data_IF_094157291740
#
_entry.id   IF_094157291740
#
_cell.length_a   1.000
_cell.length_b   1.000
_cell.length_c   1.000
_cell.angle_alpha   90.00
_cell.angle_beta   90.00
_cell.angle_gamma   90.00
#
_symmetry.space_group_name_H-M   'P 1'
#
loop_
_entity.id
_entity.type
_entity.pdbx_description
1 polymer ?
#
# COMPACT_ATOMS: atom_id res chain seq x y z
N UNK A 1 -11.71 -7.62 -22.46
CA UNK A 1 -10.16 -8.54 -21.26
C UNK A 1 -10.68 -9.53 -20.81
N UNK A 2 -11.15 -10.17 -20.34
CA UNK A 2 -11.29 -11.23 -19.15
C UNK A 2 -10.81 -12.15 -18.97
N UNK A 3 -9.60 -12.22 -18.28
CA UNK A 3 -8.79 -13.51 -17.98
C UNK A 3 -8.31 -12.81 -16.78
N UNK A 4 -8.48 -13.94 -16.15
CA UNK A 4 -8.38 -14.58 -14.66
C UNK A 4 -6.84 -13.57 -13.74
N UNK A 5 -7.47 -12.85 -12.96
CA UNK A 5 -6.70 -12.24 -11.75
C UNK A 5 -6.15 -13.42 -11.21
N UNK A 6 -4.53 -13.66 -11.09
CA UNK A 6 -4.02 -14.27 -10.06
C UNK A 6 -3.71 -14.08 -8.79
N UNK A 7 -4.33 -15.25 -8.04
CA UNK A 7 -4.88 -15.05 -6.53
C UNK A 7 -3.20 -15.47 -6.25
N UNK A 8 -2.61 -14.62 -5.31
CA UNK A 8 -0.94 -14.90 -4.58
C UNK A 8 -1.20 -14.71 -3.35
N UNK A 9 -2.39 -14.76 -2.40
CA UNK A 9 -2.83 -14.63 -1.65
C UNK A 9 -2.27 -15.97 -0.57
N UNK A 10 -2.01 -16.76 -0.86
CA UNK A 10 -1.12 -18.07 -0.76
C UNK A 10 0.54 -17.71 -0.48
N UNK A 11 0.91 -16.89 -0.77
CA UNK A 11 2.43 -16.30 -0.47
C UNK A 11 2.53 -15.59 0.50
N UNK A 12 3.92 -15.78 1.29
CA UNK A 12 3.88 -14.93 2.29
C UNK A 12 4.00 -13.17 1.91
N UNK A 13 4.60 -13.04 0.84
CA UNK A 13 4.50 -11.69 0.55
C UNK A 13 3.80 -11.23 -0.91
N UNK A 14 2.80 -11.47 -0.92
CA UNK A 14 1.68 -11.81 -2.32
C UNK A 14 2.10 -10.72 -3.30
N UNK A 15 2.84 -8.96 -2.82
CA UNK A 15 3.02 -8.47 -3.42
C UNK A 15 4.56 -8.16 -4.40
N UNK A 16 5.76 -8.98 -3.21
CA UNK A 16 6.62 -10.02 -3.59
C UNK A 16 6.84 -10.63 -4.92
N UNK A 17 5.74 -11.44 -4.46
CA UNK A 17 5.64 -12.73 -5.34
C UNK A 17 5.05 -12.06 -6.75
N UNK A 18 3.72 -10.95 -6.81
CA UNK A 18 3.55 -10.20 -8.11
C UNK A 18 4.34 -9.82 -9.10
N UNK A 19 5.47 -9.15 -7.84
CA UNK A 19 6.94 -8.75 -8.44
C UNK A 19 7.41 -9.58 -9.32
N UNK A 20 8.13 -10.61 -8.79
CA UNK A 20 8.84 -12.09 -9.42
C UNK A 20 8.25 -12.16 -10.58
N UNK A 21 6.49 -12.52 -10.70
CA UNK A 21 6.23 -13.08 -11.72
C UNK A 21 6.35 -12.07 -13.09
N UNK A 22 5.85 -10.55 -12.50
CA UNK A 22 6.34 -9.88 -13.54
C UNK A 22 7.53 -9.67 -13.99
N UNK A 23 9.10 -9.94 -13.57
CA UNK A 23 9.95 -9.99 -13.89
C UNK A 23 10.50 -11.11 -14.66
N UNK A 24 9.61 -12.49 -14.48
CA UNK A 24 10.16 -13.69 -15.38
C UNK A 24 9.21 -13.61 -16.43
N UNK A 25 7.78 -12.56 -16.59
CA UNK A 25 7.17 -12.31 -17.56
C UNK A 25 7.92 -11.50 -18.70
N UNK A 26 8.76 -10.76 -18.19
CA UNK A 26 9.69 -9.75 -19.40
C UNK A 26 10.78 -10.48 -19.50
N UNK A 27 11.36 -11.43 -18.62
CA UNK A 27 12.18 -12.02 -19.13
C UNK A 27 11.74 -13.33 -20.32
N UNK A 28 10.85 -13.54 -20.53
CA UNK A 28 10.20 -14.77 -21.07
C UNK A 28 10.04 -13.62 -22.37
N UNK A 29 9.09 -12.93 -22.34
CA UNK A 29 8.56 -11.85 -23.60
C UNK A 29 10.14 -11.22 -24.50
N UNK A 30 11.19 -11.34 -23.59
CA UNK A 30 11.97 -10.54 -24.06
C UNK A 30 11.63 -8.35 -24.04
N UNK A 31 10.69 -8.62 -23.02
CA UNK A 31 10.60 -7.04 -23.17
C UNK A 31 11.32 -5.91 -22.65
N UNK A 32 11.45 -4.87 -23.10
CA UNK A 32 12.43 -3.64 -23.11
C UNK A 32 12.59 -3.00 -22.09
N UNK A 33 10.90 -3.13 -21.11
CA UNK A 33 10.88 -2.41 -20.20
C UNK A 33 9.50 -2.91 -19.40
N UNK A 34 8.82 -2.58 -18.05
CA UNK A 34 7.90 -2.96 -17.99
C UNK A 34 7.52 -1.31 -17.07
N UNK A 35 5.90 -1.31 -16.88
CA UNK A 35 5.34 -0.08 -15.78
C UNK A 35 4.48 -1.15 -15.06
N UNK A 36 4.58 -0.70 -13.56
CA UNK A 36 3.31 -1.70 -13.00
C UNK A 36 2.20 -0.32 -12.20
N UNK A 37 1.30 -0.60 -11.98
CA UNK A 37 0.35 0.19 -11.41
C UNK A 37 -0.50 -0.44 -10.16
N UNK A 38 -0.71 0.19 -9.34
CA UNK A 38 -1.43 -0.52 -8.24
C UNK A 38 -3.26 -0.06 -8.38
N UNK A 39 -3.86 -0.91 -8.15
CA UNK A 39 -5.44 -0.68 -8.07
C UNK A 39 -5.99 -0.71 -6.97
N UNK A 40 -5.79 0.96 -5.64
CA UNK A 40 -6.21 0.58 -4.24
C UNK A 40 -5.60 -0.30 -3.56
N UNK A 41 -4.18 -0.75 -3.71
CA UNK A 41 -3.50 -1.72 -2.98
C UNK A 41 -4.12 -3.07 -3.10
N UNK A 42 -4.96 -3.45 -3.64
CA UNK A 42 -5.35 -5.04 -3.96
C UNK A 42 -4.78 -5.74 -4.85
N UNK A 43 -4.74 -4.66 -6.12
CA UNK A 43 -4.43 -5.86 -6.98
C UNK A 43 -3.02 -4.89 -7.70
N UNK A 44 -1.71 -5.32 -8.55
CA UNK A 44 -1.14 -4.72 -9.10
C UNK A 44 -0.97 -5.55 -10.36
N UNK A 45 -1.16 -4.80 -11.47
CA UNK A 45 -1.22 -4.89 -13.07
C UNK A 45 0.02 -4.53 -13.95
N UNK A 46 0.70 -5.07 -14.30
CA UNK A 46 1.91 -5.02 -15.27
C UNK A 46 2.06 -5.12 -16.61
N UNK A 47 2.49 -3.81 -16.86
CA UNK A 47 2.36 -3.67 -18.05
C UNK A 47 3.97 -3.93 -18.61
N UNK A 48 4.10 -4.63 -19.80
CA UNK A 48 5.41 -5.07 -20.09
C UNK A 48 5.32 -4.15 -21.69
N UNK A 49 6.20 -3.50 -22.45
CA UNK A 49 6.47 -2.79 -23.31
C UNK A 49 7.71 -3.80 -24.32
N UNK A 50 7.37 -3.85 -25.82
CA UNK A 50 8.64 -4.22 -26.84
C UNK A 50 8.92 -3.26 -27.38
N UNK A 51 8.30 -2.31 -27.46
CA UNK A 51 8.35 -0.98 -28.23
C UNK A 51 9.93 -0.75 -28.60
N UNK A 52 10.21 -1.01 -30.34
CA UNK A 52 11.13 -0.81 -30.59
C UNK A 52 12.58 0.45 -30.66
N UNK A 53 11.72 0.99 -29.91
CA UNK A 53 12.04 2.28 -30.35
C UNK A 53 12.84 2.58 -29.15
N UNK A 54 12.83 1.96 -27.89
CA UNK A 54 12.95 1.86 -26.04
C UNK A 54 14.64 0.92 -26.22
N UNK A 55 15.28 1.27 -26.10
CA UNK A 55 16.94 1.15 -25.97
C UNK A 55 16.80 0.08 -25.43
N UNK A 56 17.44 -1.09 -25.53
CA UNK A 56 17.55 -2.62 -25.13
C UNK A 56 18.33 -2.26 -24.05
N UNK A 57 18.19 -2.92 -22.41
CA UNK A 57 19.68 -2.54 -21.64
C UNK A 57 20.81 -3.50 -21.89
N UNK A 58 21.66 -2.83 -22.30
CA UNK A 58 23.13 -3.53 -22.96
C UNK A 58 23.67 -4.02 -21.36
N UNK A 59 24.64 -5.04 -21.57
CA UNK A 59 25.54 -5.29 -20.79
C UNK A 59 26.75 -4.00 -19.89
N UNK A 60 26.29 -4.05 -18.78
CA UNK A 60 27.25 -2.74 -17.95
C UNK A 60 28.29 -3.61 -17.45
N UNK A 61 29.82 -3.67 -17.29
CA UNK A 61 30.82 -4.02 -16.77
C UNK A 61 30.60 -3.56 -15.77
N UNK A 62 30.46 -2.25 -15.26
CA UNK A 62 30.27 -1.89 -13.92
C UNK A 62 29.08 -2.10 -13.14
N UNK A 63 27.33 -2.28 -14.20
CA UNK A 63 26.38 -2.27 -13.59
C UNK A 63 26.85 -4.43 -13.26
N UNK A 64 27.57 -5.16 -13.53
CA UNK A 64 27.32 -6.63 -13.32
C UNK A 64 26.82 -7.04 -12.54
N UNK A 65 27.75 -6.74 -11.19
CA UNK A 65 27.61 -7.43 -10.02
C UNK A 65 26.34 -6.99 -9.13
N UNK A 66 25.82 -5.68 -9.49
CA UNK A 66 24.47 -5.18 -9.00
C UNK A 66 23.06 -6.44 -9.86
N UNK A 67 23.27 -5.95 -10.93
CA UNK A 67 22.49 -7.13 -11.53
C UNK A 67 22.59 -8.70 -11.25
N UNK A 68 23.71 -9.39 -10.89
CA UNK A 68 23.64 -10.86 -10.72
C UNK A 68 22.93 -10.57 -9.22
N UNK A 69 23.70 -9.89 -8.58
CA UNK A 69 23.32 -9.73 -6.82
C UNK A 69 21.44 -9.54 -7.11
N UNK A 70 20.87 -8.76 -7.26
CA UNK A 70 18.95 -8.35 -7.54
C UNK A 70 18.87 -9.98 -8.17
N UNK A 71 19.30 -10.29 -9.52
CA UNK A 71 18.47 -11.26 -9.63
C UNK A 71 18.84 -12.86 -8.70
N UNK A 72 19.90 -12.49 -7.88
CA UNK A 72 19.84 -14.11 -7.40
C UNK A 72 19.24 -13.48 -5.64
N UNK A 73 19.09 -12.77 -5.58
CA UNK A 73 17.90 -12.57 -4.22
C UNK A 73 16.61 -12.53 -4.40
N UNK A 74 16.19 -12.30 -6.19
CA UNK A 74 14.82 -12.27 -6.60
C UNK A 74 14.46 -13.92 -6.74
N UNK A 75 15.19 -14.66 -6.86
CA UNK A 75 15.86 -15.91 -7.01
C UNK A 75 16.21 -16.91 -5.81
N UNK A 76 16.13 -16.96 -4.57
CA UNK A 76 16.97 -17.16 -3.83
C UNK A 76 16.87 -18.80 -3.85
N UNK A 77 15.88 -19.48 -4.56
CA UNK A 77 16.04 -21.13 -4.66
C UNK A 77 16.50 -21.20 -6.03
N UNK A 78 17.11 -20.28 -6.63
CA UNK A 78 17.36 -20.52 -8.34
C UNK A 78 19.24 -21.21 -7.55
N UNK A 79 19.97 -21.71 -8.51
CA UNK A 79 21.04 -21.77 -8.67
C UNK A 79 22.06 -20.50 -9.09
N UNK A 80 22.81 -19.95 -8.24
CA UNK A 80 23.72 -18.66 -8.64
C UNK A 80 24.21 -18.96 -9.90
N UNK A 81 24.60 -20.10 -10.59
CA UNK A 81 25.08 -20.76 -12.15
C UNK A 81 24.15 -20.19 -13.12
N UNK A 82 22.82 -20.81 -12.58
CA UNK A 82 21.73 -20.62 -13.73
C UNK A 82 21.77 -19.43 -13.76
N UNK A 83 21.64 -18.39 -12.74
CA UNK A 83 21.23 -16.66 -12.73
C UNK A 83 22.27 -16.34 -13.70
N UNK A 84 23.29 -16.78 -13.53
CA UNK A 84 24.92 -15.84 -14.46
C UNK A 84 24.69 -16.40 -15.86
N UNK A 85 23.89 -17.68 -16.10
CA UNK A 85 23.95 -18.54 -17.54
C UNK A 85 23.00 -17.64 -18.21
N UNK A 86 21.41 -17.31 -17.15
CA UNK A 86 20.46 -16.93 -17.88
C UNK A 86 20.75 -15.45 -18.00
N UNK A 87 21.73 -14.47 -17.71
CA UNK A 87 22.15 -13.35 -17.93
C UNK A 87 23.12 -13.15 -19.07
N UNK A 88 23.71 -14.22 -19.14
CA UNK A 88 24.60 -14.34 -20.07
C UNK A 88 24.11 -15.09 -21.68
N UNK A 89 22.80 -15.53 -21.69
CA UNK A 89 22.03 -16.23 -22.35
C UNK A 89 21.25 -14.59 -23.27
N UNK A 90 20.32 -14.03 -21.95
CA UNK A 90 19.71 -12.98 -22.59
C UNK A 90 20.91 -12.08 -23.70
N UNK A 91 21.75 -11.97 -22.69
CA UNK A 91 22.83 -10.77 -23.66
C UNK A 91 23.53 -11.11 -24.40
N UNK A 92 23.53 -12.36 -25.06
CA UNK A 92 24.34 -13.24 -25.97
C UNK A 92 25.88 -13.33 -25.46
N UNK A 93 26.46 -13.43 -24.28
CA UNK A 93 27.58 -13.06 -23.58
C UNK A 93 28.20 -14.81 -23.61
N UNK A 94 29.38 -14.99 -23.82
CA UNK A 94 30.15 -16.43 -23.55
C UNK A 94 30.15 -16.29 -22.08
N UNK A 95 29.45 -17.59 -20.82
CA UNK A 95 30.34 -18.33 -19.92
C UNK A 95 30.60 -19.12 -20.36
N UNK A 96 31.76 -19.23 -19.08
CA UNK A 96 32.88 -20.47 -18.67
C UNK A 96 32.51 -21.12 -17.91
N UNK A 97 32.78 -21.77 -17.02
CA UNK A 97 32.58 -22.78 -15.86
C UNK A 97 34.11 -22.85 -15.52
N UNK A 98 34.53 -22.37 -14.62
CA UNK A 98 36.52 -22.56 -13.95
C UNK A 98 36.23 -23.08 -12.33
N UNK A 99 37.13 -23.36 -11.64
CA UNK A 99 37.26 -23.54 -10.63
C UNK A 99 36.09 -23.31 -8.96
N UNK A 100 36.46 -21.77 -9.44
CA UNK A 100 36.05 -20.63 -8.66
C UNK A 100 34.35 -20.38 -8.73
N UNK A 101 34.06 -20.61 -10.16
CA UNK A 101 32.86 -19.98 -10.21
C UNK A 101 32.72 -20.18 -11.71
N UNK A 102 31.73 -18.67 -12.41
CA UNK A 102 32.05 -18.57 -13.45
C UNK A 102 33.10 -17.79 -13.82
N UNK A 103 33.56 -17.62 -15.28
CA UNK A 103 33.65 -16.54 -16.12
C UNK A 103 33.11 -15.67 -17.51
N UNK A 104 33.01 -14.58 -17.50
CA UNK A 104 32.06 -14.03 -18.32
C UNK A 104 33.14 -13.06 -19.54
N UNK A 105 32.81 -13.20 -20.25
CA UNK A 105 33.15 -12.19 -21.51
C UNK A 105 32.60 -10.92 -22.20
N UNK A 106 32.62 -10.33 -21.57
CA UNK A 106 32.20 -8.72 -21.49
C UNK A 106 32.19 -7.65 -22.78
N UNK A 107 31.53 -7.25 -23.25
CA UNK A 107 31.76 -5.87 -24.34
C UNK A 107 33.03 -5.21 -24.03
N UNK A 108 33.83 -4.41 -24.94
CA UNK A 108 35.34 -4.11 -24.54
C UNK A 108 35.68 -4.67 -23.88
N UNK A 109 36.24 -6.03 -24.08
CA UNK A 109 37.64 -6.92 -23.83
C UNK A 109 37.38 -6.59 -22.03
N UNK A 110 36.13 -6.94 -21.59
CA UNK A 110 36.06 -7.12 -20.37
C UNK A 110 36.01 -8.25 -19.79
N UNK A 111 36.39 -8.72 -18.78
CA UNK A 111 36.10 -9.95 -18.31
C UNK A 111 35.36 -10.01 -16.43
N UNK A 112 34.74 -11.01 -16.44
CA UNK A 112 34.34 -11.09 -15.26
C UNK A 112 34.29 -12.50 -14.20
N UNK A 113 34.90 -12.64 -13.43
CA UNK A 113 34.88 -13.46 -12.73
C UNK A 113 33.74 -13.51 -11.37
N UNK A 114 32.58 -14.61 -11.54
CA UNK A 114 31.45 -14.90 -10.63
C UNK A 114 32.19 -15.92 -10.02
N UNK A 115 32.19 -15.42 -8.27
CA UNK A 115 32.79 -16.56 -7.68
C UNK A 115 31.38 -16.95 -7.22
N UNK A 116 31.27 -18.35 -6.78
CA UNK A 116 29.98 -19.25 -6.32
C UNK A 116 30.51 -20.25 -4.81
N UNK A 117 29.78 -19.75 -3.65
CA UNK A 117 29.91 -20.67 -2.97
C UNK A 117 28.89 -21.49 -2.12
N UNK A 118 28.78 -23.23 -1.95
CA UNK A 118 27.67 -23.22 -1.39
C UNK A 118 26.53 -22.95 -2.46
N UNK A 119 26.70 -22.97 -4.00
CA UNK A 119 25.57 -22.37 -4.82
C UNK A 119 25.02 -21.34 -5.11
N UNK A 120 25.90 -20.40 -4.07
CA UNK A 120 25.66 -18.68 -3.68
C UNK A 120 26.40 -17.84 -4.40
N UNK A 121 26.05 -16.90 -4.99
CA UNK A 121 27.14 -15.93 -5.34
C UNK A 121 27.59 -15.19 -4.20
N UNK A 122 28.83 -15.51 -4.36
CA UNK A 122 30.03 -14.48 -3.28
C UNK A 122 30.99 -13.30 -3.60
N UNK A 123 30.89 -13.32 -5.15
CA UNK A 123 31.94 -11.71 -5.48
C UNK A 123 31.36 -11.88 -6.81
N UNK A 124 31.78 -10.75 -7.74
CA UNK A 124 31.80 -10.57 -8.94
C UNK A 124 32.89 -9.24 -8.94
N UNK A 125 33.70 -9.64 -9.32
CA UNK A 125 35.02 -9.28 -9.84
C UNK A 125 34.92 -8.79 -11.24
N UNK A 126 35.46 -7.74 -11.94
CA UNK A 126 35.15 -7.00 -13.61
C UNK A 126 36.58 -6.55 -13.61
N UNK A 127 37.28 -7.13 -14.58
CA UNK A 127 38.30 -6.74 -15.40
C UNK A 127 38.67 -6.06 -16.45
N UNK A 128 38.80 -5.01 -16.74
CA UNK A 128 38.80 -4.18 -18.31
C UNK A 128 39.74 -4.63 -18.42
N UNK A 129 40.58 -3.49 -19.68
CA UNK A 129 41.86 -3.61 -20.23
C UNK A 129 42.68 -2.52 -19.67
N UNK A 130 41.67 -1.68 -18.93
CA UNK A 130 43.20 -0.84 -17.88
C UNK A 130 43.10 -0.92 -16.99
N UNK A 131 42.41 -2.39 -15.94
CA UNK A 131 42.73 -3.00 -14.57
C UNK A 131 41.46 -3.19 -14.46
N UNK A 132 41.22 -3.49 -12.81
CA UNK A 132 40.39 -3.85 -12.50
C UNK A 132 38.54 -2.42 -12.41
N UNK A 133 37.74 -3.13 -12.85
CA UNK A 133 36.37 -2.27 -13.05
C UNK A 133 35.64 -2.01 -11.41
N UNK A 134 35.75 -0.50 -11.01
CA UNK A 134 35.16 -0.05 -10.06
C UNK A 134 33.55 -0.21 -10.45
N UNK A 135 32.46 -1.07 -9.51
CA UNK A 135 31.26 -1.20 -9.64
C UNK A 135 30.51 0.20 -9.46
N UNK A 136 29.59 0.25 -10.19
CA UNK A 136 29.08 1.54 -10.15
C UNK A 136 27.90 1.34 -9.14
N UNK A 137 28.13 2.77 -8.08
CA UNK A 137 27.21 3.05 -6.77
C UNK A 137 25.57 2.06 -7.15
N UNK A 138 25.00 1.10 -6.27
CA UNK A 138 23.66 1.05 -6.81
C UNK A 138 22.83 1.90 -7.07
N UNK A 139 22.04 1.55 -8.15
CA UNK A 139 21.15 3.07 -8.54
C UNK A 139 19.96 2.26 -8.25
N UNK A 140 19.65 3.07 -7.00
CA UNK A 140 18.02 2.68 -6.62
C UNK A 140 17.59 3.49 -7.48
N UNK A 141 16.49 2.84 -8.33
CA UNK A 141 15.20 4.00 -8.95
C UNK A 141 14.91 4.52 -7.68
N UNK A 142 14.76 6.34 -7.64
CA UNK A 142 14.38 6.70 -6.64
C UNK A 142 12.70 6.43 -6.77
N UNK A 143 12.33 5.82 -5.47
CA UNK A 143 10.99 5.85 -5.30
C UNK A 143 10.24 7.54 -4.98
N UNK A 144 9.96 7.60 -6.25
CA UNK A 144 8.98 8.71 -6.37
C UNK A 144 8.15 8.66 -5.70
N UNK A 145 7.93 9.07 -4.35
CA UNK A 145 6.41 9.12 -4.19
C UNK A 145 5.49 10.06 -5.20
N UNK A 146 4.32 9.23 -5.24
CA UNK A 146 3.72 10.48 -5.71
C UNK A 146 2.77 11.32 -5.03
N UNK A 147 2.25 12.76 -5.81
CA UNK A 147 1.99 13.91 -5.63
C UNK A 147 1.19 13.86 -4.09
N UNK A 148 -0.13 12.34 -4.30
CA UNK A 148 -0.61 12.26 -3.10
C UNK A 148 0.08 12.13 -1.32
N UNK A 149 0.70 11.28 -2.06
CA UNK A 149 1.35 10.77 -1.17
C UNK A 149 2.53 12.24 0.25
N UNK A 150 2.59 12.98 -0.61
CA UNK A 150 3.25 13.79 -0.30
C UNK A 150 2.90 15.40 0.22
N UNK A 151 1.43 15.31 -0.37
CA UNK A 151 0.80 16.32 0.12
C UNK A 151 -0.12 16.69 1.80
N UNK A 152 -0.10 15.48 2.35
CA UNK A 152 -0.39 15.94 3.74
C UNK A 152 1.08 15.94 4.37
N UNK A 153 1.38 17.01 5.34
CA UNK A 153 2.61 16.93 6.19
C UNK A 153 3.31 15.64 6.95
N UNK A 154 4.48 15.08 6.65
CA UNK A 154 4.07 13.93 7.39
C UNK A 154 3.78 14.03 8.85
N UNK A 155 4.08 14.63 9.40
CA UNK A 155 3.77 15.04 10.96
C UNK A 155 1.94 15.00 11.33
N UNK A 156 1.39 15.37 10.26
CA UNK A 156 -0.16 15.46 10.19
C UNK A 156 -0.79 14.26 9.60
N UNK A 157 -0.08 13.57 8.76
CA UNK A 157 -0.27 12.66 8.27
C UNK A 157 -0.25 11.35 8.95
N UNK A 158 0.70 10.88 10.09
CA UNK A 158 1.34 10.38 11.00
C UNK A 158 0.33 9.97 11.90
N UNK A 159 -0.04 11.70 12.82
CA UNK A 159 -1.22 11.90 13.62
C UNK A 159 -2.48 11.17 13.08
N UNK A 160 -3.06 11.30 11.45
CA UNK A 160 -4.07 11.37 11.33
C UNK A 160 -4.64 9.53 11.24
N UNK A 161 -3.44 9.18 10.26
CA UNK A 161 -3.48 7.81 9.87
C UNK A 161 -3.54 6.85 11.20
N UNK A 162 -2.99 6.88 12.40
CA UNK A 162 -3.35 6.60 12.95
C UNK A 162 -4.56 5.58 13.71
N UNK A 163 -5.61 6.45 13.51
CA UNK A 163 -6.68 6.18 13.83
C UNK A 163 -7.36 5.33 12.43
N UNK A 164 -7.05 5.50 11.35
CA UNK A 164 -7.52 5.33 10.24
C UNK A 164 -8.58 3.93 9.76
N UNK A 165 -7.83 2.54 10.55
CA UNK A 165 -8.59 1.31 10.86
C UNK A 165 -9.85 1.95 12.08
N UNK A 166 -9.81 2.52 12.96
CA UNK A 166 -10.86 2.32 13.61
C UNK A 166 -11.91 3.91 13.45
N UNK A 167 -11.37 4.22 12.56
CA UNK A 167 -12.05 5.49 11.93
C UNK A 167 -13.36 4.30 10.71
N UNK A 168 -12.55 3.56 9.88
CA UNK A 168 -12.75 2.61 8.54
C UNK A 168 -14.20 1.69 9.91
N UNK A 169 -13.91 1.31 10.83
CA UNK A 169 -14.65 0.17 11.31
C UNK A 169 -15.68 0.82 11.60
N UNK A 170 -15.72 1.97 12.58
CA UNK A 170 -17.01 2.97 13.11
C UNK A 170 -17.78 3.93 11.66
N UNK A 171 -16.67 3.82 10.63
CA UNK A 171 -17.81 4.69 9.55
C UNK A 171 -18.20 3.75 8.44
N UNK A 172 -17.87 2.68 8.24
CA UNK A 172 -18.21 1.86 7.21
C UNK A 172 -18.87 0.87 7.40
N UNK A 173 -17.94 -0.34 8.58
CA UNK A 173 -18.44 -1.28 8.53
C UNK A 173 -19.53 -1.96 9.45
N UNK A 174 -19.36 -1.09 10.47
CA UNK A 174 -20.47 -1.11 11.55
C UNK A 174 -21.91 -0.53 11.35
N UNK A 175 -21.59 0.84 10.72
CA UNK A 175 -22.62 1.28 9.97
C UNK A 175 -23.57 0.20 9.08
N UNK A 176 -22.62 -0.69 8.00
CA UNK A 176 -23.04 -1.31 6.93
C UNK A 176 -23.42 -2.67 7.51
N UNK A 177 -23.35 -3.05 8.30
CA UNK A 177 -23.62 -4.12 9.49
C UNK A 177 -25.07 -3.62 10.03
N UNK A 178 -25.11 -2.93 10.54
CA UNK A 178 -26.29 -2.09 11.26
C UNK A 178 -27.45 -2.09 10.14
N UNK A 179 -27.07 -1.30 8.60
CA UNK A 179 -28.06 -0.93 7.60
C UNK A 179 -28.88 -2.58 7.05
N UNK A 180 -27.46 -3.87 7.06
CA UNK A 180 -28.21 -4.96 6.59
C UNK A 180 -28.82 -5.93 7.15
N UNK A 181 -28.37 -5.29 8.40
CA UNK A 181 -29.53 -5.85 9.86
C UNK A 181 -31.03 -5.73 9.60
N UNK A 182 -30.92 -4.26 9.26
CA UNK A 182 -32.41 -3.44 9.28
C UNK A 182 -33.26 -3.85 8.04
N UNK A 183 -32.27 -4.51 6.49
CA UNK A 183 -32.71 -4.95 5.09
C UNK A 183 -32.94 -3.86 4.39
N UNK A 184 -31.69 -3.37 4.65
CA UNK A 184 -31.17 -2.35 3.59
C UNK A 184 -30.85 -2.63 2.59
N UNK A 185 -31.12 -2.06 1.03
CA UNK A 185 -30.54 -2.77 0.03
C UNK A 185 -29.16 -2.02 -0.03
N UNK A 186 -28.26 -2.57 -0.33
CA UNK A 186 -26.80 -1.76 -0.41
C UNK A 186 -26.41 -1.16 -2.02
N UNK A 187 -26.88 -1.35 -2.71
CA UNK A 187 -27.43 -0.89 -3.90
C UNK A 187 -28.07 0.27 -3.85
N UNK A 188 -28.87 0.83 -2.93
CA UNK A 188 -29.74 1.73 -3.14
C UNK A 188 -29.00 3.22 -2.58
N UNK A 189 -28.85 4.12 -2.79
CA UNK A 189 -28.35 5.06 -2.75
C UNK A 189 -28.81 6.00 -1.32
N UNK A 190 -28.20 6.25 -0.33
CA UNK A 190 -28.49 7.33 0.70
C UNK A 190 -29.35 8.57 0.59
N UNK A 191 -30.12 8.95 0.69
CA UNK A 191 -30.78 10.52 0.45
C UNK A 191 -29.99 11.00 1.78
N UNK A 192 -29.45 12.50 1.20
CA UNK A 192 -29.23 13.42 2.25
C UNK A 192 -29.69 15.05 2.06
N UNK A 193 -30.37 15.07 3.70
CA UNK A 193 -31.32 16.08 3.69
C UNK A 193 -30.80 17.47 4.68
N UNK A 194 -30.61 18.59 4.68
CA UNK A 194 -29.27 19.09 6.00
C UNK A 194 -29.65 18.56 7.34
N UNK A 195 -28.91 17.80 7.88
CA UNK A 195 -29.12 17.50 9.46
C UNK A 195 -29.29 15.68 9.56
N UNK A 196 -30.04 15.03 8.18
CA UNK A 196 -30.40 13.77 8.59
C UNK A 196 -29.62 13.24 6.84
N UNK A 197 -29.64 12.08 7.46
CA UNK A 197 -29.29 10.94 6.00
C UNK A 197 -30.28 9.72 6.06
N UNK A 198 -31.14 9.49 4.88
CA UNK A 198 -32.24 8.45 4.76
C UNK A 198 -31.67 7.50 4.19
N UNK A 199 -31.92 6.35 4.95
CA UNK A 199 -31.83 4.92 4.10
C UNK A 199 -32.87 4.60 3.48
N UNK A 200 -33.63 5.06 2.89
CA UNK A 200 -35.24 4.30 2.29
C UNK A 200 -36.16 4.26 3.35
N UNK A 201 -36.95 3.68 3.74
CA UNK A 201 -37.73 3.24 4.92
C UNK A 201 -37.09 2.78 6.13
N UNK A 202 -36.01 2.12 5.96
CA UNK A 202 -35.35 1.10 6.94
C UNK A 202 -34.54 2.35 8.12
N UNK A 203 -34.30 3.44 7.95
CA UNK A 203 -33.60 4.34 8.85
C UNK A 203 -33.67 5.41 8.28
N UNK A 204 -33.65 6.59 8.98
CA UNK A 204 -33.15 8.37 9.04
C UNK A 204 -32.49 8.55 9.98
N UNK A 205 -31.21 8.48 9.93
CA UNK A 205 -29.96 8.92 11.23
C UNK A 205 -29.94 10.69 10.95
N UNK A 206 -29.51 10.96 12.31
CA UNK A 206 -28.79 12.38 13.04
C UNK A 206 -27.89 12.60 12.07
N UNK A 207 -27.15 13.45 11.49
CA UNK A 207 -25.85 13.46 10.53
C UNK A 207 -25.51 14.91 10.28
N UNK A 208 -24.26 15.05 10.08
CA UNK A 208 -23.44 16.48 9.58
C UNK A 208 -22.56 16.10 8.62
N UNK A 209 -22.97 17.08 7.22
CA UNK A 209 -22.52 17.02 6.47
C UNK A 209 -20.65 17.71 6.99
N UNK A 210 -19.66 16.55 6.87
CA UNK A 210 -18.00 17.15 6.65
C UNK A 210 -17.56 18.02 5.37
N UNK A 211 -17.86 17.48 4.42
CA UNK A 211 -17.62 18.20 3.00
C UNK A 211 -17.94 17.08 1.86
N UNK A 212 -17.49 18.51 0.65
CA UNK A 212 -17.54 17.56 -0.50
C UNK A 212 -16.42 17.91 -1.38
N UNK A 213 -16.18 16.29 -2.17
CA UNK A 213 -14.96 16.03 -2.99
C UNK A 213 -15.84 16.62 -4.42
N UNK A 214 -14.69 17.43 -5.58
CA UNK A 214 -15.23 18.09 -6.67
C UNK A 214 -14.38 17.26 -7.69
N UNK A 215 -14.87 16.15 -7.87
CA UNK A 215 -13.88 15.40 -9.23
C UNK A 215 -13.03 15.66 -10.07
N UNK A 216 -14.22 16.69 -10.66
CA UNK A 216 -13.93 17.58 -12.21
C UNK A 216 -12.77 18.96 -11.75
N UNK A 217 -12.77 19.52 -10.32
CA UNK A 217 -12.15 20.70 -10.04
C UNK A 217 -10.67 20.22 -9.24
N UNK A 218 -10.42 18.74 -8.69
CA UNK A 218 -9.67 18.07 -7.52
C UNK A 218 -9.98 18.95 -6.71
N UNK A 219 -11.04 19.47 -6.00
CA UNK A 219 -11.12 20.29 -4.50
C UNK A 219 -11.63 19.09 -3.97
N UNK A 220 -11.56 19.50 -2.58
CA UNK A 220 -12.17 19.63 -1.56
C UNK A 220 -12.96 20.64 -1.01
N UNK A 221 -14.19 20.78 -0.54
CA UNK A 221 -14.66 21.80 0.39
C UNK A 221 -15.17 20.97 1.60
N UNK A 222 -14.61 21.95 2.78
CA UNK A 222 -15.44 21.96 4.43
C UNK A 222 -16.65 22.51 4.24
N UNK A 223 -17.39 21.46 5.19
CA UNK A 223 -18.51 22.13 5.52
C UNK A 223 -18.45 22.94 6.77
N UNK A 224 -19.35 23.98 6.42
CA UNK A 224 -19.38 24.72 7.87
C UNK A 224 -20.21 24.29 9.28
N UNK A 225 -20.00 22.68 8.86
CA UNK A 225 -21.04 22.23 9.86
C UNK A 225 -20.22 22.93 11.93
N UNK A 226 -21.45 22.90 12.43
CA UNK A 226 -21.09 22.92 13.76
C UNK A 226 -20.37 22.22 14.48
N UNK A 227 -20.47 20.56 14.13
CA UNK A 227 -19.57 19.41 14.34
C UNK A 227 -18.54 19.40 14.69
N UNK A 228 -17.72 19.15 16.12
CA UNK A 228 -16.15 19.37 16.18
C UNK A 228 -15.38 18.88 15.45
N UNK A 229 -15.91 17.69 14.61
CA UNK A 229 -15.22 16.80 13.98
C UNK A 229 -14.34 17.04 12.60
N UNK A 230 -14.97 18.28 11.84
CA UNK A 230 -14.12 19.39 11.26
C UNK A 230 -13.46 19.93 11.63
N UNK A 231 -13.82 20.84 12.64
CA UNK A 231 -12.91 22.02 13.57
C UNK A 231 -11.48 21.53 14.43
N UNK A 232 -11.66 19.70 14.54
CA UNK A 232 -10.60 19.31 15.28
C UNK A 232 -9.94 18.66 13.83
N UNK A 233 -10.37 18.16 12.74
CA UNK A 233 -9.05 18.30 11.65
C UNK A 233 -8.34 19.25 11.14
N UNK A 234 -9.19 20.52 11.23
CA UNK A 234 -9.05 21.93 10.17
C UNK A 234 -7.72 22.52 11.65
N UNK A 235 -8.24 22.10 12.89
CA UNK A 235 -7.40 22.53 13.68
C UNK A 235 -5.83 21.95 13.67
N UNK A 236 -5.98 20.78 13.99
CA UNK A 236 -4.49 19.82 13.39
C UNK A 236 -3.78 20.18 12.37
N UNK A 237 -4.71 20.12 11.60
CA UNK A 237 -4.00 20.65 9.96
C UNK A 237 -2.86 22.39 10.51
N UNK A 238 -3.63 23.05 10.95
CA UNK A 238 -2.92 24.21 11.38
C UNK A 238 -1.82 24.36 12.23
N UNK A 239 -2.23 23.11 13.57
CA UNK A 239 -0.55 22.95 14.29
C UNK A 239 0.31 22.37 13.87
N UNK A 240 -0.32 21.78 12.90
CA UNK A 240 1.43 20.97 11.85
C UNK A 240 1.56 21.53 10.95
N UNK A 241 1.20 23.14 10.61
CA UNK A 241 1.40 24.39 9.69
C UNK A 241 1.56 23.87 8.05
N UNK A 242 -0.28 22.57 8.32
CA UNK A 242 -0.66 22.48 7.10
C UNK A 242 -2.02 23.15 6.75
N UNK A 243 -1.49 24.85 6.30
CA UNK A 243 -2.96 25.46 6.12
C UNK A 243 -3.96 25.81 4.94
N UNK A 244 -2.78 25.17 3.99
CA UNK A 244 -3.93 24.86 2.87
C UNK A 244 -4.64 23.83 3.16
N UNK A 245 -4.75 22.66 4.07
CA UNK A 245 -5.71 21.58 4.06
C UNK A 245 -6.66 22.15 5.24
N UNK A 246 -6.39 23.07 6.34
CA UNK A 246 -7.17 23.48 6.86
C UNK A 246 -8.60 24.70 5.85
N UNK A 247 -8.10 25.22 4.95
CA UNK A 247 -8.37 26.43 4.38
C UNK A 247 -10.34 25.67 3.63
N UNK A 248 -11.11 26.73 3.28
CA UNK A 248 -12.59 26.19 3.34
C UNK A 248 -12.41 24.99 1.94
N UNK A 249 -11.28 25.83 0.99
CA UNK A 249 -11.55 24.82 -0.41
C UNK A 249 -10.33 24.94 -0.33
N UNK A 250 -9.97 23.23 -0.60
CA UNK A 250 -8.26 22.39 -0.46
C UNK A 250 -8.04 22.05 -2.21
N UNK A 251 -7.12 22.28 -2.72
CA UNK A 251 -7.25 21.96 -3.78
C UNK A 251 -5.93 20.74 -3.47
N UNK A 252 -7.05 19.73 -4.33
CA UNK A 252 -6.21 18.67 -4.40
C UNK A 252 -4.76 18.37 -4.86
N UNK A 253 -3.66 17.89 -4.97
CA UNK A 253 -2.82 17.25 -6.50
C UNK A 253 -3.55 16.08 -7.12
N UNK A 254 -3.07 16.31 -8.71
CA UNK A 254 -3.50 15.47 -9.45
C UNK A 254 -2.63 14.24 -9.52
N UNK A 255 -3.78 12.95 -9.34
CA UNK A 255 -3.39 12.15 -8.95
C UNK A 255 -4.51 11.27 -9.02
N UNK A 256 -4.43 9.62 -9.61
CA UNK A 256 -5.00 8.40 -9.50
C UNK A 256 -5.78 8.26 -8.36
N UNK A 257 -5.09 8.45 -6.99
CA UNK A 257 -5.92 8.30 -6.09
C UNK A 257 -5.91 9.62 -5.05
N UNK A 258 -6.43 10.64 -5.83
CA UNK A 258 -6.93 11.95 -5.43
C UNK A 258 -8.13 11.96 -4.53
N UNK A 259 -8.87 10.70 -4.90
CA UNK A 259 -10.06 10.95 -4.03
C UNK A 259 -10.16 10.24 -2.59
N UNK A 260 -8.79 9.74 -2.28
CA UNK A 260 -8.41 9.03 -1.08
C UNK A 260 -7.80 9.88 -0.43
N UNK A 261 -7.48 11.20 -0.73
CA UNK A 261 -6.87 12.50 0.40
C UNK A 261 -8.81 12.68 1.10
N UNK A 262 -9.62 13.07 -0.15
CA UNK A 262 -10.88 13.46 0.44
C UNK A 262 -11.38 12.45 1.71
N UNK A 263 -11.39 10.96 1.18
CA UNK A 263 -11.45 10.28 2.22
C UNK A 263 -11.04 10.07 3.42
N UNK A 264 -9.53 10.18 3.23
CA UNK A 264 -8.74 10.26 4.80
C UNK A 264 -9.23 11.09 5.62
N UNK A 265 -9.56 12.67 4.73
CA UNK A 265 -10.24 13.99 5.89
C UNK A 265 -11.36 13.46 6.05
N UNK A 266 -11.89 12.88 5.47
CA UNK A 266 -13.79 12.73 6.21
C UNK A 266 -13.63 11.68 7.32
N UNK A 267 -12.90 10.33 6.88
CA UNK A 267 -12.39 9.75 7.77
C UNK A 267 -11.42 10.10 8.96
N UNK A 268 -10.90 11.09 8.91
CA UNK A 268 -10.27 11.87 10.61
C UNK A 268 -11.09 12.65 11.18
N UNK A 269 -12.49 13.35 10.19
CA UNK A 269 -13.33 14.09 11.12
C UNK A 269 -13.95 13.18 11.65
N UNK A 270 -14.99 11.67 11.29
CA UNK A 270 -15.29 10.99 11.79
C UNK A 270 -14.73 10.31 13.24
N UNK A 271 -13.06 10.29 13.06
CA UNK A 271 -12.76 9.76 14.28
C UNK A 271 -12.96 10.97 15.34
N UNK A 272 -12.25 11.60 15.09
CA UNK A 272 -11.63 13.16 16.07
C UNK A 272 -13.08 13.60 16.47
N UNK A 273 -13.94 13.98 15.78
CA UNK A 273 -15.98 14.00 16.17
C UNK A 273 -16.76 12.98 16.60
N UNK A 274 -16.02 11.73 16.88
CA UNK A 274 -16.86 10.33 17.46
C UNK A 274 -18.22 10.19 16.76
N UNK A 275 -18.18 10.20 15.62
CA UNK A 275 -19.61 10.20 14.92
C UNK A 275 -19.32 7.98 14.96
N UNK A 276 -20.57 7.88 14.64
CA UNK A 276 -20.57 6.40 14.28
C UNK A 276 -21.00 5.80 12.72
N UNK A 277 -20.51 6.62 11.95
CA UNK A 277 -20.53 6.14 10.79
C UNK A 277 -20.01 7.11 9.44
N UNK A 278 -19.50 7.20 8.79
CA UNK A 278 -19.37 7.66 7.40
C UNK A 278 -20.10 7.87 6.27
N UNK A 279 -20.69 8.96 5.25
CA UNK A 279 -21.66 8.25 4.21
C UNK A 279 -20.78 8.91 2.76
N UNK A 280 -20.89 8.45 2.03
CA UNK A 280 -20.63 8.78 0.83
C UNK A 280 -21.71 9.30 0.22
N UNK A 281 -22.15 10.35 -0.24
CA UNK A 281 -22.97 10.38 -1.17
C UNK A 281 -23.31 11.32 -2.81
N UNK A 282 -23.17 10.12 -3.94
CA UNK A 282 -22.97 11.08 -5.12
C UNK A 282 -24.00 12.03 -5.64
N UNK A 283 -23.74 13.51 -5.94
CA UNK A 283 -24.50 14.32 -6.13
C UNK A 283 -24.98 14.11 -7.61
N UNK A 284 -25.79 14.71 -8.17
CA UNK A 284 -26.32 14.50 -9.93
C UNK A 284 -25.53 15.57 -10.41
N UNK A 285 -24.48 16.38 -9.65
CA UNK A 285 -23.31 17.10 -10.32
C UNK A 285 -22.61 15.85 -10.92
N UNK A 286 -22.10 15.07 -10.17
CA UNK A 286 -21.00 14.17 -10.13
C UNK A 286 -19.91 14.51 -8.74
N UNK A 287 -20.07 14.99 -7.93
CA UNK A 287 -19.59 15.56 -6.82
C UNK A 287 -20.01 14.53 -5.63
N UNK A 288 -19.21 14.41 -4.46
CA UNK A 288 -19.15 13.61 -4.04
C UNK A 288 -19.56 13.92 -2.23
N UNK A 289 -20.31 13.88 -1.57
CA UNK A 289 -21.18 14.65 -0.53
C UNK A 289 -20.41 13.21 0.43
N UNK A 290 -19.67 13.91 1.69
CA UNK A 290 -19.11 13.05 2.61
C UNK A 290 -20.40 13.80 4.06
N UNK A 291 -20.63 12.63 4.66
CA UNK A 291 -21.53 12.82 5.89
C UNK A 291 -21.15 12.03 6.82
N UNK A 292 -21.18 12.75 8.00
CA UNK A 292 -20.55 12.02 9.40
C UNK A 292 -22.22 11.24 10.32
N UNK A 293 -22.43 9.93 10.22
CA UNK A 293 -23.82 9.76 11.26
C UNK A 293 -23.48 10.19 12.65
N UNK A 294 -23.92 10.88 13.31
CA UNK A 294 -23.81 10.83 14.65
C UNK A 294 -25.30 10.35 15.55
N UNK A 295 -26.23 9.63 14.95
CA UNK A 295 -26.93 8.85 15.25
C UNK A 295 -27.17 7.87 16.25
N UNK A 296 -27.28 8.00 17.74
CA UNK A 296 -26.94 6.88 18.86
C UNK A 296 -27.30 5.48 18.29
N UNK A 297 -28.14 5.89 17.60
CA UNK A 297 -29.10 4.29 17.15
C UNK A 297 -28.34 3.49 16.37
N UNK A 298 -26.79 3.99 15.70
CA UNK A 298 -26.08 3.52 15.24
C UNK A 298 -25.26 3.21 16.12
N UNK A 299 -25.28 1.16 16.06
CA UNK A 299 -24.10 0.33 17.18
C UNK A 299 -22.82 1.19 16.71
N UNK A 300 -21.80 0.92 18.33
CA UNK A 300 -20.14 1.37 18.23
C UNK A 300 -20.26 -0.54 17.44
N UNK A 301 -18.66 -0.67 17.11
CA UNK A 301 -18.48 -1.72 16.19
C UNK A 301 -18.15 -2.82 16.70
N UNK A 302 -18.72 -4.13 16.60
CA UNK A 302 -18.66 -5.35 17.38
C UNK A 302 -17.51 -5.95 17.58
N UNK A 303 -16.38 -5.19 17.03
CA UNK A 303 -14.87 -6.07 17.56
C UNK A 303 -15.16 -7.29 16.99
N UNK A 304 -15.56 -8.06 16.10
CA UNK A 304 -15.31 -9.55 16.17
C UNK A 304 -14.08 -9.58 14.95
N UNK A 305 -13.37 -10.82 15.85
CA UNK A 305 -12.04 -11.56 15.43
C UNK A 305 -11.93 -11.41 13.64
N UNK A 306 -13.13 -11.86 12.96
CA UNK A 306 -12.82 -11.84 11.25
C UNK A 306 -13.04 -10.50 10.87
N UNK A 307 -13.81 -9.41 11.80
CA UNK A 307 -14.40 -7.94 11.19
C UNK A 307 -12.79 -7.44 11.53
N UNK A 308 -11.99 -7.71 12.40
CA UNK A 308 -10.61 -6.46 12.96
C UNK A 308 -9.38 -7.58 11.63
N UNK A 309 -9.14 -8.45 11.29
CA UNK A 309 -8.31 -8.49 10.33
C UNK A 309 -8.54 -7.61 8.81
N UNK A 310 -9.75 -8.06 8.82
CA UNK A 310 -10.40 -7.32 6.86
C UNK A 310 -10.30 -5.58 7.15
N UNK A 311 -10.83 -5.18 8.57
CA UNK A 311 -10.60 -3.42 8.64
C UNK A 311 -9.50 -3.24 9.00
N UNK A 312 -8.48 -3.55 9.36
CA UNK A 312 -7.05 -3.94 9.30
C UNK A 312 -6.26 -3.67 8.14
N UNK A 313 -6.16 -4.90 7.02
CA UNK A 313 -5.90 -4.97 5.84
C UNK A 313 -6.90 -4.10 4.62
N UNK A 314 -8.31 -3.25 4.98
CA UNK A 314 -8.56 -2.36 4.21
C UNK A 314 -8.30 -1.26 4.42
N UNK A 315 -8.11 -0.86 5.76
CA UNK A 315 -7.49 0.48 5.80
C UNK A 315 -5.93 0.90 5.51
N UNK A 316 -5.41 -0.42 5.51
CA UNK A 316 -3.61 -0.49 4.95
C UNK A 316 -3.44 -0.13 3.19
N UNK A 317 -4.87 -0.67 3.03
CA UNK A 317 -4.64 -0.67 1.29
C UNK A 317 -4.85 0.83 1.18
N UNK A 318 -5.90 1.13 1.68
CA UNK A 318 -5.97 2.47 0.63
C UNK A 318 -4.87 3.32 1.96
N UNK A 319 -4.55 3.46 3.06
CA UNK A 319 -3.48 4.19 3.41
C UNK A 319 -2.02 4.32 2.77
N UNK A 320 -1.72 3.14 2.19
CA UNK A 320 -0.49 2.72 1.81
C UNK A 320 -0.17 4.16 0.53
N UNK A 321 -1.43 4.21 -0.06
CA UNK A 321 -1.49 5.08 -1.03
C UNK A 321 -1.03 6.45 -1.17
N UNK A 322 -1.36 6.74 -0.24
CA UNK A 322 -0.84 7.85 0.28
C UNK A 322 -0.02 8.00 1.80
N UNK A 323 0.80 7.00 1.69
CA UNK A 323 1.80 7.34 2.93
C UNK A 323 3.37 6.89 2.09
N UNK A 324 4.10 8.16 2.03
CA UNK A 324 5.76 8.06 2.02
C UNK A 324 6.01 6.65 1.79
N UNK A 325 6.71 6.24 0.87
CA UNK A 325 7.58 4.74 0.94
C UNK A 325 8.58 4.62 2.12
N UNK A 326 9.04 5.65 2.16
CA UNK A 326 10.10 5.67 3.65
C UNK A 326 9.41 5.14 5.22
N UNK A 327 8.39 5.61 5.38
CA UNK A 327 7.42 5.97 5.96
C UNK A 327 6.57 5.13 6.31
N UNK A 328 6.00 4.43 5.24
CA UNK A 328 4.91 3.21 5.09
C UNK A 328 4.81 1.97 6.18
N UNK A 329 6.20 1.31 6.86
CA UNK A 329 5.90 0.95 7.82
C UNK A 329 5.71 1.43 9.45
N UNK A 330 6.11 2.60 9.45
CA UNK A 330 5.95 3.23 10.82
C UNK A 330 4.90 3.38 10.85
N UNK A 331 3.60 4.02 10.21
CA UNK A 331 2.83 4.51 9.30
C UNK A 331 1.73 3.50 9.52
N UNK A 332 1.78 2.51 8.81
CA UNK A 332 1.44 0.90 8.85
C UNK A 332 0.85 0.41 10.65
N UNK A 333 2.23 0.27 11.04
CA UNK A 333 2.79 -0.31 12.38
C UNK A 333 1.74 0.74 13.16
N UNK A 334 1.69 1.91 13.26
CA UNK A 334 0.84 2.72 14.75
C UNK A 334 -0.01 2.64 14.09
N UNK A 335 -0.83 2.85 12.72
CA UNK A 335 -2.26 2.48 12.66
C UNK A 335 -3.20 1.37 13.21
N UNK A 336 -1.80 0.02 13.35
CA UNK A 336 -2.57 -1.31 14.04
C UNK A 336 -2.32 -1.20 15.06
N UNK A 337 -1.38 -0.36 15.94
CA UNK A 337 -1.30 -0.33 17.22
C UNK A 337 -2.52 0.02 17.43
N UNK A 338 -2.47 1.72 17.05
CA UNK A 338 -3.60 2.62 17.75
C UNK A 338 -5.12 1.81 17.67
N UNK A 339 -5.08 0.97 16.33
CA UNK A 339 -6.80 -0.04 16.41
C UNK A 339 -6.60 -0.77 17.52
N UNK A 340 -5.52 -1.63 17.92
CA UNK A 340 -5.59 -2.73 18.96
C UNK A 340 -6.20 -1.55 20.24
N UNK A 341 -5.52 -0.85 20.44
CA UNK A 341 -5.63 0.08 21.57
C UNK A 341 -7.04 0.38 22.03
N UNK A 342 -7.49 1.09 20.78
CA UNK A 342 -8.93 1.72 20.57
C UNK A 342 -10.14 0.18 20.92
N UNK A 343 -9.62 -0.95 20.75
CA UNK A 343 -10.91 -2.33 20.87
C UNK A 343 -9.96 -3.12 22.14
N UNK A 344 -8.87 -2.62 22.79
CA UNK A 344 -8.52 -3.62 24.47
C UNK A 344 -8.07 -4.89 23.52
N UNK A 345 -7.17 -5.05 22.53
CA UNK A 345 -6.45 -5.71 21.95
C UNK A 345 -4.77 -5.94 22.70
N UNK A 346 -3.85 -6.57 23.25
CA UNK A 346 -3.24 -6.17 23.83
C UNK A 346 -1.52 -6.62 22.98
N UNK A 347 -0.89 -5.55 22.08
CA UNK A 347 0.13 -5.56 21.46
C UNK A 347 1.15 -6.43 22.24
N UNK A 348 1.71 -7.64 21.23
CA UNK A 348 3.06 -8.34 21.44
C UNK A 348 3.96 -8.04 20.27
N UNK A 349 5.22 -7.22 20.54
CA UNK A 349 6.41 -7.11 19.82
C UNK A 349 7.18 -8.44 19.87
N UNK A 350 6.99 -9.18 18.28
CA UNK A 350 7.88 -10.69 18.22
C UNK A 350 8.46 -10.47 16.64
N UNK A 351 9.80 -10.65 16.65
CA UNK A 351 10.54 -10.43 15.76
C UNK A 351 10.04 -8.83 14.79
N UNK A 352 10.31 -8.09 15.24
CA UNK A 352 10.79 -6.81 14.42
C UNK A 352 11.82 -6.77 13.01
N UNK A 353 11.04 -6.61 11.57
CA UNK A 353 9.90 -6.00 11.08
C UNK A 353 8.88 -6.76 10.76
N UNK A 354 9.07 -7.73 10.75
CA UNK A 354 7.84 -9.03 9.68
C UNK A 354 6.63 -9.26 10.25
N UNK A 355 6.35 -8.58 11.76
CA UNK A 355 5.02 -9.20 12.51
C UNK A 355 5.04 -8.29 14.22
N UNK A 356 3.55 -8.16 14.01
CA UNK A 356 3.06 -7.33 14.89
C UNK A 356 1.31 -8.47 15.56
N UNK A 357 1.90 -8.81 16.66
CA UNK A 357 0.40 -10.01 17.18
C UNK A 357 -0.10 -8.85 18.17
N UNK A 358 -1.60 -9.15 18.29
CA UNK A 358 -2.25 -8.54 19.77
C UNK A 358 -3.20 -9.77 20.37
N UNK A 359 -3.07 -9.91 21.43
CA UNK A 359 -3.83 -10.64 22.59
C UNK A 359 -5.12 -10.25 22.48
N UNK A 360 -6.37 -11.19 22.64
CA UNK A 360 -7.66 -10.96 23.12
C UNK A 360 -8.21 -12.10 24.08
N UNK A 361 -8.09 -12.11 24.80
CA UNK A 361 -8.40 -13.54 25.83
C UNK A 361 -7.73 -14.50 25.14
N UNK A 362 -7.99 -15.68 24.68
CA UNK A 362 -7.29 -16.99 24.41
C UNK A 362 -6.97 -16.66 22.78
N UNK A 363 -7.34 -15.70 22.16
CA UNK A 363 -7.33 -15.41 20.51
C UNK A 363 -6.07 -14.64 20.47
N UNK A 364 -5.33 -14.22 19.26
CA UNK A 364 -4.18 -13.80 19.03
C UNK A 364 -4.97 -13.19 17.37
N UNK A 365 -4.49 -12.09 17.07
CA UNK A 365 -4.52 -11.24 15.37
C UNK A 365 -3.07 -10.73 15.51
N UNK A 366 -2.75 -11.71 14.22
CA UNK A 366 -1.58 -11.70 13.60
C UNK A 366 -1.22 -10.42 12.49
N UNK A 367 -0.61 -10.08 12.19
CA UNK A 367 -0.63 -8.46 11.30
C UNK A 367 1.02 -8.77 10.48
N UNK A 368 1.06 -9.46 9.31
CA UNK A 368 2.23 -9.45 8.60
C UNK A 368 2.40 -8.34 7.80
N UNK A 369 3.81 -7.65 7.93
CA UNK A 369 4.26 -6.70 6.97
C UNK A 369 5.12 -7.25 5.80
N UNK A 370 5.10 -6.53 4.86
CA UNK A 370 5.55 -6.66 3.23
C UNK A 370 7.01 -6.00 3.58
N UNK A 371 7.56 -6.21 2.76
CA UNK A 371 9.22 -5.64 2.89
C UNK A 371 9.85 -4.46 2.48
N UNK A 372 8.33 -4.00 1.84
CA UNK A 372 8.19 -2.28 1.21
C UNK A 372 7.09 -1.37 2.24
N UNK A 373 6.99 -2.11 3.39
CA UNK A 373 6.45 -1.41 4.72
C UNK A 373 4.62 -1.79 4.36
N UNK A 374 4.14 -2.51 3.55
CA UNK A 374 2.37 -2.20 3.54
C UNK A 374 2.36 -3.52 4.49
N UNK A 375 0.77 -4.04 4.42
CA UNK A 375 0.40 -5.12 5.58
C UNK A 375 0.19 -5.93 4.59
N UNK A 376 0.36 -7.28 4.04
CA UNK A 376 0.10 -8.50 3.39
C UNK A 376 -1.00 -8.70 3.80
N UNK A 377 -1.40 -9.39 4.87
CA UNK A 377 -2.45 -9.71 5.72
C UNK A 377 -2.77 -10.12 6.95
N UNK A 378 -3.80 -9.92 7.60
CA UNK A 378 -3.89 -10.19 8.75
C UNK A 378 -4.62 -11.52 9.50
N UNK A 379 -4.40 -12.40 10.04
CA UNK A 379 -5.22 -13.26 10.48
C UNK A 379 -5.39 -13.60 11.68
N UNK A 380 -6.19 -14.83 12.38
CA UNK A 380 -6.24 -14.49 13.78
C UNK A 380 -6.92 -16.41 14.28
N UNK A 381 -6.44 -16.54 15.21
CA UNK A 381 -6.45 -18.01 15.69
C UNK A 381 -6.60 -17.94 17.39
N UNK A 382 -6.14 -19.45 17.51
CA UNK A 382 -5.66 -19.61 19.44
C UNK A 382 -4.27 -19.00 19.90
N UNK A 383 -3.73 -18.54 20.71
CA UNK A 383 -3.04 -18.07 21.01
C UNK A 383 -1.92 -19.85 21.33
N UNK A 384 -0.81 -19.80 20.80
CA UNK A 384 0.13 -20.98 20.92
C UNK A 384 -0.21 -22.57 20.25
N UNK A 385 -1.86 -22.22 19.69
CA UNK A 385 -1.98 -23.25 18.61
C UNK A 385 -1.19 -23.91 17.11
N UNK A 386 -0.22 -22.66 17.01
CA UNK A 386 0.15 -23.06 15.92
C UNK A 386 2.11 -22.73 16.36
N UNK A 387 2.45 -24.50 16.31
CA UNK A 387 3.98 -24.76 15.58
C UNK A 387 3.72 -25.13 14.29
#
# INVERSE_FOLDING_TARGET
>A
MTDAMVDLTRFPDPRLAAKHLGVIAMGLLGSRGAANFSHGGRSLTFLVTDDPRLPAARPDPAGLAEALQTGAQMLPEANVEEVVNGYAAHHRLTARPVNAGLELDLPGRHQALVRVEHGRLSEVVVTGPDGPVIPAPRRLTPVTDPAAATFIPAGLFAELARSAAAALDRGAVALGDHLKGLGWDPQALPVWEPGVVRYGDVLTARAREIGVYRPGTGTWHWSDSEWDGVARVRSAAREYGADAVAADQVVLPDSEVQIFIAVFLARSAVHLGRARGLVRIPTAEGDHRFVAVIDPRVPEPSSELDIICDVIVSAANFLQELTPHQDRYATMRAMVVDYFEAYGIAPIHVGEPQMLIGLRGLNEVRVAFSHDGTINHATWGMHGALG
#
